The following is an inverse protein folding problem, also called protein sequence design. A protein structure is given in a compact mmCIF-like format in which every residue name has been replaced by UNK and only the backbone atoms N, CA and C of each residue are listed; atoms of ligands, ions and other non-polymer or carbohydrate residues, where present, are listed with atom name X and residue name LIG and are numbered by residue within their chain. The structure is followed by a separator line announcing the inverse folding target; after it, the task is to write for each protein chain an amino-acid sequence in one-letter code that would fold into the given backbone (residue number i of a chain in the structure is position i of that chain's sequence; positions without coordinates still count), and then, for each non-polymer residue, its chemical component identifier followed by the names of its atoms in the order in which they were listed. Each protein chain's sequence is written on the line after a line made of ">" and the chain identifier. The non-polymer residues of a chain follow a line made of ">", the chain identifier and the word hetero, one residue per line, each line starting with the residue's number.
data_IF_122476948292
#
_entry.id   IF_122476948292
#
_cell.length_a   1.000
_cell.length_b   1.000
_cell.length_c   1.000
_cell.angle_alpha   90.00
_cell.angle_beta   90.00
_cell.angle_gamma   90.00
#
_symmetry.space_group_name_H-M   'P 1'
#
loop_
_entity.id
_entity.type
_entity.pdbx_description
1 polymer ?
#
# COMPACT_ATOMS: atom_id res chain seq x y z
N UNK A 1 39.76 -3.62 -49.72
CA UNK A 1 39.60 -4.30 -48.46
C UNK A 1 38.53 -2.83 -47.71
N UNK A 2 37.59 -3.61 -48.16
CA UNK A 2 36.43 -2.54 -47.58
C UNK A 2 35.97 -2.85 -45.86
N UNK A 3 36.10 -1.77 -45.59
CA UNK A 3 35.86 -1.76 -44.18
C UNK A 3 33.95 -1.57 -44.12
N UNK A 4 33.06 -2.30 -43.39
CA UNK A 4 31.88 -2.52 -43.24
C UNK A 4 31.48 -1.88 -41.93
N UNK A 5 31.50 -0.69 -42.09
CA UNK A 5 30.64 0.12 -40.90
C UNK A 5 29.54 -0.45 -40.41
N UNK A 6 29.33 -1.07 -39.10
CA UNK A 6 28.65 -1.28 -38.51
C UNK A 6 27.53 -0.23 -38.15
N UNK A 7 26.55 0.25 -38.52
CA UNK A 7 25.51 1.18 -37.86
C UNK A 7 24.96 0.61 -36.91
N UNK A 8 25.49 0.94 -35.23
CA UNK A 8 24.52 0.24 -34.28
C UNK A 8 23.17 1.38 -34.60
N UNK A 9 21.97 0.75 -34.82
CA UNK A 9 20.80 1.53 -34.64
C UNK A 9 20.66 1.53 -33.60
N UNK A 10 21.00 2.82 -32.44
CA UNK A 10 20.15 3.11 -31.82
C UNK A 10 18.70 3.75 -31.76
N UNK A 11 17.99 2.68 -31.40
CA UNK A 11 16.57 2.35 -31.16
C UNK A 11 15.60 3.87 -30.83
N UNK A 12 15.72 4.85 -31.11
CA UNK A 12 15.34 6.08 -30.30
C UNK A 12 14.01 5.64 -29.01
N UNK A 13 14.30 5.67 -27.87
CA UNK A 13 13.27 5.57 -27.00
C UNK A 13 12.20 6.68 -27.38
N UNK A 14 10.98 5.80 -27.61
CA UNK A 14 9.70 6.73 -27.62
C UNK A 14 9.58 7.84 -26.55
N UNK A 15 9.95 9.10 -26.94
CA UNK A 15 9.83 10.43 -26.08
C UNK A 15 8.20 10.16 -25.40
N UNK A 16 7.37 9.63 -25.96
CA UNK A 16 5.93 9.93 -25.33
C UNK A 16 5.45 9.29 -24.13
N UNK A 17 5.50 9.99 -22.96
CA UNK A 17 5.17 9.97 -21.75
C UNK A 17 3.94 9.36 -21.54
N UNK A 18 4.30 7.90 -20.96
CA UNK A 18 2.61 7.06 -20.95
C UNK A 18 2.36 6.81 -19.52
N UNK A 19 0.91 7.24 -19.35
CA UNK A 19 1.09 7.55 -17.97
C UNK A 19 0.92 6.33 -17.58
N UNK A 20 1.71 5.93 -15.99
CA UNK A 20 1.86 4.78 -15.38
C UNK A 20 1.20 4.29 -14.15
N UNK A 21 0.63 4.70 -13.78
CA UNK A 21 -0.32 4.86 -12.74
C UNK A 21 -1.08 6.48 -12.46
N UNK A 22 -2.18 5.99 -11.44
CA UNK A 22 -3.26 7.25 -11.13
C UNK A 22 -3.46 7.16 -9.32
N UNK A 23 -3.65 7.65 -8.50
CA UNK A 23 -4.17 7.80 -7.57
C UNK A 23 -5.12 8.23 -7.00
N UNK A 24 -5.67 7.82 -7.14
CA UNK A 24 -7.54 8.46 -6.97
C UNK A 24 -7.87 8.53 -5.50
N UNK A 25 -8.15 9.56 -5.05
CA UNK A 25 -8.67 10.13 -3.63
C UNK A 25 -9.86 9.76 -3.47
N UNK A 26 -11.20 8.84 -3.21
CA UNK A 26 -12.22 8.36 -3.92
C UNK A 26 -13.40 9.18 -2.90
N UNK A 27 -12.57 9.20 -1.64
CA UNK A 27 -13.49 9.86 -0.03
C UNK A 27 -12.98 10.43 0.78
N UNK A 28 -13.23 11.79 1.05
CA UNK A 28 -12.73 12.67 2.37
C UNK A 28 -13.50 11.68 3.81
N UNK A 29 -14.45 10.83 3.67
CA UNK A 29 -14.60 10.59 5.17
C UNK A 29 -14.18 9.40 5.75
N UNK A 30 -13.99 9.24 6.97
CA UNK A 30 -12.39 8.53 7.35
C UNK A 30 -13.71 8.00 8.55
N UNK A 31 -13.52 6.97 9.50
CA UNK A 31 -14.22 5.77 10.40
C UNK A 31 -13.29 6.10 11.55
N UNK A 32 -11.79 6.72 11.44
CA UNK A 32 -10.77 6.85 12.38
C UNK A 32 -10.40 7.75 12.64
N UNK A 33 -9.71 8.14 13.18
CA UNK A 33 -8.87 9.25 13.96
C UNK A 33 -7.50 9.54 14.16
N UNK A 34 -7.06 8.87 13.15
CA UNK A 34 -5.32 8.78 13.37
C UNK A 34 -4.45 9.62 13.25
N UNK A 35 -3.63 9.42 14.84
CA UNK A 35 -2.61 10.69 15.01
C UNK A 35 -1.90 11.06 14.02
N UNK A 36 -1.61 10.06 13.45
CA UNK A 36 -0.21 10.75 12.44
C UNK A 36 -1.12 10.53 10.59
N UNK A 37 -2.22 10.57 10.70
CA UNK A 37 -3.44 11.01 9.48
C UNK A 37 -2.58 12.43 8.78
N UNK A 38 -1.88 12.30 7.70
CA UNK A 38 -0.89 13.29 6.71
C UNK A 38 -2.74 13.87 6.10
N UNK A 39 -3.89 13.03 5.89
CA UNK A 39 -4.76 13.71 5.09
C UNK A 39 -6.18 14.37 5.96
N UNK A 40 -5.83 14.79 7.16
CA UNK A 40 -6.63 15.39 8.31
C UNK A 40 -7.13 16.72 7.95
N UNK A 41 -6.02 17.31 7.60
CA UNK A 41 -7.48 18.48 7.15
C UNK A 41 -7.69 18.57 5.70
N UNK A 42 -7.36 17.86 5.10
CA UNK A 42 -8.51 17.64 4.34
C UNK A 42 -9.72 17.24 4.21
N UNK A 43 -9.74 16.27 5.38
CA UNK A 43 -10.94 15.57 5.21
C UNK A 43 -12.11 16.43 6.45
N UNK A 44 -10.99 17.47 7.53
CA UNK A 44 -12.05 18.53 7.93
C UNK A 44 -12.58 19.42 6.67
N UNK A 45 -11.55 19.69 6.02
CA UNK A 45 -12.52 20.80 5.02
C UNK A 45 -13.83 20.52 4.68
N UNK A 46 -14.14 18.88 4.66
CA UNK A 46 -15.74 18.86 4.50
C UNK A 46 -16.03 18.73 2.74
N UNK A 47 -15.08 18.59 1.89
CA UNK A 47 -15.12 19.19 0.41
C UNK A 47 -16.32 17.84 0.37
N UNK A 48 -17.08 17.78 -1.05
CA UNK A 48 -17.84 17.16 -1.75
C UNK A 48 -16.89 16.11 -2.42
N UNK A 49 -17.08 14.53 -2.33
CA UNK A 49 -16.59 13.80 -2.95
C UNK A 49 -16.51 13.78 -4.26
N UNK A 50 -15.62 13.16 -5.42
CA UNK A 50 -15.90 12.88 -6.68
C UNK A 50 -17.39 12.51 -7.07
N UNK A 51 -17.82 12.42 -7.56
CA UNK A 51 -19.05 12.00 -8.21
C UNK A 51 -18.98 10.61 -8.67
N UNK A 52 -19.51 9.86 -8.90
CA UNK A 52 -19.05 8.25 -10.04
C UNK A 52 -19.34 8.68 -11.35
N UNK A 53 -20.24 10.05 -11.72
CA UNK A 53 -19.86 10.19 -12.97
C UNK A 53 -18.56 11.00 -13.30
N UNK A 54 -18.21 11.79 -12.58
CA UNK A 54 -17.01 12.95 -12.49
C UNK A 54 -15.53 11.55 -12.72
N UNK A 55 -15.41 10.72 -11.78
CA UNK A 55 -14.99 9.46 -11.59
C UNK A 55 -14.55 8.23 -13.36
N UNK A 56 -16.00 8.52 -13.80
CA UNK A 56 -16.49 7.77 -14.90
C UNK A 56 -15.93 8.73 -16.34
N UNK A 57 -15.78 9.95 -16.03
CA UNK A 57 -15.08 10.96 -17.31
C UNK A 57 -13.53 11.10 -17.13
N UNK A 58 -12.76 10.84 -16.02
CA UNK A 58 -11.43 10.28 -15.41
C UNK A 58 -11.00 9.02 -16.22
N UNK A 59 -11.98 7.90 -16.05
CA UNK A 59 -11.19 7.01 -16.67
C UNK A 59 -11.52 6.42 -18.33
N UNK A 60 -12.84 7.48 -18.58
CA UNK A 60 -12.73 7.49 -20.66
C UNK A 60 -11.80 8.47 -20.84
N UNK A 61 -11.07 9.19 -20.21
CA UNK A 61 -9.86 10.20 -20.90
C UNK A 61 -8.99 10.11 -20.68
N UNK A 62 -8.75 8.93 -19.24
CA UNK A 62 -6.96 9.11 -18.74
C UNK A 62 -6.01 7.90 -19.75
N UNK A 63 -6.25 7.07 -20.88
CA UNK A 63 -5.86 6.07 -21.58
C UNK A 63 -5.75 4.97 -20.77
N UNK A 64 -5.10 4.02 -21.68
CA UNK A 64 -4.43 3.10 -20.44
C UNK A 64 -3.22 3.25 -19.91
N UNK A 65 -3.05 2.72 -18.48
CA UNK A 65 -2.03 2.79 -17.24
C UNK A 65 -1.79 1.40 -16.39
N UNK A 66 -1.02 1.01 -15.90
CA UNK A 66 -1.07 -0.10 -15.29
C UNK A 66 -1.82 -0.33 -14.14
N UNK A 67 -1.30 0.59 -13.06
CA UNK A 67 -1.76 1.16 -11.57
C UNK A 67 -2.91 1.89 -10.99
N UNK A 68 -3.57 1.34 -10.31
CA UNK A 68 -4.25 2.57 -9.37
C UNK A 68 -4.07 2.62 -8.52
N UNK A 69 -4.06 3.42 -7.38
CA UNK A 69 -3.72 3.32 -6.21
C UNK A 69 -5.01 4.00 -5.69
N UNK A 70 -6.11 3.63 -4.58
CA UNK A 70 -6.68 4.25 -4.28
C UNK A 70 -6.46 4.63 -2.69
N UNK A 71 -6.81 6.00 -2.52
CA UNK A 71 -6.72 6.55 -1.32
C UNK A 71 -7.74 7.57 -0.85
N UNK A 72 -7.55 8.56 0.38
CA UNK A 72 -8.61 8.84 0.70
C UNK A 72 -8.88 9.47 2.41
N UNK A 73 -9.82 9.00 2.64
CA UNK A 73 -10.42 8.94 4.12
C UNK A 73 -10.33 7.17 4.62
N UNK A 74 -11.22 7.14 4.06
CA UNK A 74 -11.76 4.87 4.66
C UNK A 74 -12.35 4.87 3.17
N UNK A 75 -11.70 4.41 1.92
CA UNK A 75 -11.82 4.24 0.93
C UNK A 75 -13.08 3.18 1.05
N UNK A 76 -13.50 1.97 2.54
CA UNK A 76 -13.87 0.63 2.01
C UNK A 76 -15.74 2.24 2.90
N UNK A 77 -15.48 2.90 2.81
CA UNK A 77 -16.88 3.74 3.19
C UNK A 77 -17.62 3.85 2.10
N UNK A 78 -16.98 4.06 1.31
CA UNK A 78 -17.10 4.61 -0.54
C UNK A 78 -18.04 3.66 -0.99
N UNK A 79 -19.40 3.24 -1.24
CA UNK A 79 -20.60 2.03 -1.64
C UNK A 79 -20.13 1.66 -3.02
N UNK A 80 -19.99 2.56 -3.90
CA UNK A 80 -19.66 2.45 -5.34
C UNK A 80 -18.10 1.81 -5.81
N UNK A 81 -17.34 2.19 -4.55
CA UNK A 81 -16.27 1.85 -4.95
C UNK A 81 -15.80 0.54 -5.86
N UNK A 82 -16.69 -0.44 -5.21
CA UNK A 82 -16.72 -1.84 -6.43
C UNK A 82 -16.64 -1.20 -7.88
N UNK A 83 -17.35 -0.64 -8.28
CA UNK A 83 -18.18 -0.49 -9.38
C UNK A 83 -17.06 0.60 -10.29
N UNK A 84 -16.55 1.49 -9.17
CA UNK A 84 -15.54 2.19 -10.04
C UNK A 84 -14.28 1.47 -10.42
N UNK A 85 -13.88 0.50 -9.38
CA UNK A 85 -12.73 -0.49 -9.60
C UNK A 85 -12.50 -1.11 -11.02
N UNK A 86 -13.99 -2.02 -11.42
CA UNK A 86 -14.48 -2.17 -12.29
C UNK A 86 -14.03 -1.36 -13.23
N UNK A 87 -14.83 0.04 -12.95
CA UNK A 87 -14.96 0.65 -14.41
C UNK A 87 -13.51 1.43 -14.99
N UNK A 88 -12.04 1.35 -14.25
CA UNK A 88 -10.93 1.09 -14.26
C UNK A 88 -10.20 0.20 -15.20
N UNK A 89 -10.74 -0.94 -14.56
CA UNK A 89 -10.19 -2.45 -15.31
C UNK A 89 -10.91 -2.78 -16.29
N UNK A 90 -12.10 -2.35 -16.82
CA UNK A 90 -12.60 -2.26 -18.14
C UNK A 90 -11.96 -0.63 -19.03
N UNK A 91 -12.11 0.24 -19.07
CA UNK A 91 -11.44 1.26 -19.53
C UNK A 91 -10.05 1.85 -19.96
N UNK A 92 -9.17 1.45 -19.04
CA UNK A 92 -7.65 1.67 -18.63
C UNK A 92 -6.94 0.54 -18.96
N UNK A 93 -7.61 -0.74 -19.15
CA UNK A 93 -6.66 -1.96 -18.75
C UNK A 93 -5.88 -2.21 -17.18
N UNK A 94 -5.95 -1.68 -16.46
CA UNK A 94 -5.21 -2.08 -14.90
C UNK A 94 -5.01 -3.03 -14.88
N UNK A 95 -4.17 -3.12 -14.36
CA UNK A 95 -3.20 -4.60 -14.36
C UNK A 95 -2.66 -4.66 -12.40
N UNK A 96 -2.60 -3.71 -11.56
CA UNK A 96 -2.57 -3.76 -10.56
C UNK A 96 -3.32 -2.52 -9.75
N UNK A 97 -4.34 -2.98 -8.52
CA UNK A 97 -5.18 -2.39 -7.65
C UNK A 97 -4.65 -2.45 -6.10
N UNK A 98 -4.06 -1.11 -5.76
CA UNK A 98 -3.80 -0.68 -4.10
C UNK A 98 -5.16 -0.22 -3.23
N UNK A 99 -5.31 -0.70 -2.48
CA UNK A 99 -6.90 -0.31 -1.44
C UNK A 99 -5.92 -0.28 -0.13
N UNK A 100 -5.70 0.52 0.49
CA UNK A 100 -5.83 0.75 1.71
C UNK A 100 -6.80 0.51 2.65
N UNK A 101 -6.70 0.25 3.87
CA UNK A 101 -8.35 -0.26 5.18
C UNK A 101 -7.46 0.22 6.39
N UNK A 102 -8.58 0.80 6.81
CA UNK A 102 -8.16 0.51 8.54
C UNK A 102 -8.68 -0.48 9.29
N UNK A 103 -9.46 -1.60 8.19
CA UNK A 103 -9.67 -2.94 8.32
C UNK A 103 -11.08 -2.68 8.99
N UNK A 104 -11.73 -1.86 9.77
CA UNK A 104 -12.92 -2.07 10.94
C UNK A 104 -14.33 -2.17 10.27
N UNK A 105 -14.11 -2.59 9.01
CA UNK A 105 -15.62 -4.00 7.81
C UNK A 105 -14.83 -5.00 7.30
N UNK A 106 -14.70 -5.53 8.32
CA UNK A 106 -14.11 -7.03 7.62
C UNK A 106 -15.06 -7.67 6.57
N UNK A 107 -16.12 -7.80 6.92
CA UNK A 107 -17.28 -8.47 5.91
C UNK A 107 -17.12 -7.81 4.62
N UNK A 108 -17.53 -6.31 4.44
CA UNK A 108 -17.36 -5.94 3.68
C UNK A 108 -16.46 -6.21 2.66
N UNK A 109 -15.18 -5.77 3.29
CA UNK A 109 -13.51 -6.17 2.61
C UNK A 109 -13.40 -7.27 1.90
N UNK A 110 -14.19 -8.47 2.34
CA UNK A 110 -13.99 -9.55 2.24
C UNK A 110 -15.03 -9.57 0.79
N UNK A 111 -16.43 -9.04 0.92
CA UNK A 111 -17.33 -8.88 -0.70
C UNK A 111 -17.17 -8.30 -1.31
N UNK A 112 -16.27 -7.53 -1.07
CA UNK A 112 -15.29 -6.23 -2.67
C UNK A 112 -14.41 -7.70 -2.95
N UNK A 113 -13.50 -7.58 -2.04
CA UNK A 113 -12.78 -8.13 -2.98
C UNK A 113 -12.99 -9.48 -3.71
N UNK A 114 -14.09 -10.05 -3.31
CA UNK A 114 -14.87 -11.25 -3.79
C UNK A 114 -15.67 -10.72 -5.06
N UNK A 115 -16.28 -10.05 -5.08
CA UNK A 115 -16.78 -9.45 -6.13
C UNK A 115 -15.84 -8.77 -7.52
N UNK A 116 -14.40 -7.80 -6.74
CA UNK A 116 -13.88 -7.52 -7.66
C UNK A 116 -12.94 -8.59 -8.37
N UNK A 117 -12.42 -10.02 -7.68
CA UNK A 117 -12.28 -11.09 -8.09
C UNK A 117 -12.81 -11.91 -9.49
N UNK A 118 -14.03 -11.60 -9.00
CA UNK A 118 -15.11 -12.39 -10.18
C UNK A 118 -15.20 -11.89 -11.51
N UNK A 119 -15.19 -9.97 -11.31
CA UNK A 119 -15.46 -9.37 -12.27
C UNK A 119 -14.05 -8.70 -13.06
N UNK A 120 -13.05 -8.62 -12.51
CA UNK A 120 -11.82 -8.02 -12.63
C UNK A 120 -10.38 -9.50 -12.53
N UNK A 121 -10.69 -10.50 -13.80
CA UNK A 121 -9.97 -11.55 -13.00
C UNK A 121 -8.06 -11.53 -13.58
N UNK A 122 -7.83 -10.82 -14.17
CA UNK A 122 -6.39 -10.74 -14.47
C UNK A 122 -5.71 -9.78 -13.60
N UNK A 123 -6.62 -8.92 -13.20
CA UNK A 123 -5.83 -8.02 -11.91
C UNK A 123 -5.44 -8.27 -11.36
N UNK A 124 -4.58 -8.00 -10.34
CA UNK A 124 -4.23 -7.96 -9.09
C UNK A 124 -4.62 -6.87 -7.91
N UNK A 125 -5.19 -7.65 -7.31
CA UNK A 125 -5.43 -6.65 -5.60
C UNK A 125 -4.80 -6.51 -4.50
N UNK A 126 -4.42 -5.39 -4.42
CA UNK A 126 -3.18 -5.52 -2.86
C UNK A 126 -4.22 -4.81 -1.73
N UNK A 127 -4.76 -5.62 -0.92
CA UNK A 127 -5.52 -5.07 -0.07
C UNK A 127 -4.46 -4.69 1.62
N UNK A 128 -4.07 -3.25 1.32
CA UNK A 128 -3.00 -2.75 2.83
C UNK A 128 -3.88 -2.81 3.64
N UNK A 129 -3.87 -3.83 4.69
CA UNK A 129 -4.16 -3.38 5.62
C UNK A 129 -3.30 -2.51 6.88
N UNK A 130 -3.73 -0.91 7.54
CA UNK A 130 -3.09 -0.35 8.16
C UNK A 130 -2.83 -1.33 9.56
N UNK A 131 -2.02 -1.53 10.30
CA UNK A 131 -1.66 -2.12 11.64
C UNK A 131 -0.22 -1.77 12.06
N UNK A 132 -0.65 -0.78 13.22
CA UNK A 132 0.80 -0.16 13.29
C UNK A 132 1.26 -0.56 14.97
N UNK A 133 1.19 -1.86 15.21
CA UNK A 133 1.80 -2.27 16.32
C UNK A 133 0.57 -3.27 17.76
N UNK A 134 0.97 -3.32 18.59
CA UNK A 134 0.12 -4.38 19.13
C UNK A 134 -1.10 -3.67 20.47
N UNK A 135 -2.45 -3.82 19.99
CA UNK A 135 -3.40 -3.96 21.14
C UNK A 135 -3.69 -2.13 21.21
N UNK A 136 -3.57 -1.82 22.35
CA UNK A 136 -3.74 -0.85 22.56
C UNK A 136 -2.87 0.22 21.91
N UNK A 137 -1.71 0.10 21.95
CA UNK A 137 -0.94 0.89 21.18
C UNK A 137 -1.49 1.40 19.65
N UNK A 138 -1.92 0.45 19.12
CA UNK A 138 -2.48 0.37 17.72
C UNK A 138 -3.26 1.62 17.54
N UNK A 139 -4.41 0.65 18.61
CA UNK A 139 -5.61 1.50 19.30
C UNK A 139 -5.78 2.55 19.37
N UNK A 140 -4.58 3.24 20.41
CA UNK A 140 -4.35 5.10 20.63
C UNK A 140 -3.69 5.83 19.38
N UNK A 141 -2.82 5.12 18.13
CA UNK A 141 -2.77 5.67 16.93
C UNK A 141 -3.35 5.84 15.69
N UNK A 142 -4.55 4.90 16.16
CA UNK A 142 -5.64 4.82 15.03
C UNK A 142 -6.74 5.72 15.60
N UNK A 143 -6.84 6.27 16.73
CA UNK A 143 -7.72 6.68 17.75
C UNK A 143 -9.11 5.93 17.46
N UNK A 144 -8.99 4.58 17.86
CA UNK A 144 -10.59 4.08 17.65
C UNK A 144 -10.22 2.90 18.30
N UNK A 145 -10.47 2.51 19.60
CA UNK A 145 -10.79 1.43 20.61
C UNK A 145 -11.30 -0.01 20.09
N UNK A 146 -10.30 -1.01 20.23
CA UNK A 146 -10.75 -2.22 19.28
C UNK A 146 -10.30 -2.26 18.11
N UNK A 147 -9.67 -1.27 17.49
CA UNK A 147 -9.32 -1.41 16.11
C UNK A 147 -8.18 -2.65 15.85
N UNK A 148 -7.25 -2.68 16.86
CA UNK A 148 -6.18 -3.76 16.58
C UNK A 148 -6.94 -5.42 16.21
N UNK A 149 -8.07 -5.38 16.79
CA UNK A 149 -9.20 -6.65 16.98
C UNK A 149 -9.47 -6.88 15.35
N UNK A 150 -10.52 -5.51 15.23
CA UNK A 150 -10.62 -5.48 13.84
C UNK A 150 -10.14 -5.45 12.99
N UNK A 151 -8.68 -5.04 12.66
CA UNK A 151 -7.67 -5.27 11.48
C UNK A 151 -7.36 -6.59 11.53
N UNK A 152 -7.44 -7.28 12.93
CA UNK A 152 -6.58 -9.15 12.63
C UNK A 152 -7.62 -9.83 12.24
N UNK A 153 -8.94 -9.45 12.63
CA UNK A 153 -10.24 -10.13 12.04
C UNK A 153 -10.40 -10.33 10.63
N UNK A 154 -10.44 -9.04 9.96
CA UNK A 154 -9.81 -8.63 8.57
C UNK A 154 -9.04 -9.37 7.77
N UNK A 155 -7.68 -9.20 8.42
CA UNK A 155 -6.65 -10.34 7.89
C UNK A 155 -7.08 -11.85 8.07
N UNK A 156 -7.39 -12.04 9.03
CA UNK A 156 -8.16 -13.41 8.99
C UNK A 156 -8.53 -13.66 7.77
N UNK A 157 -9.98 -13.51 7.98
CA UNK A 157 -10.53 -13.33 7.30
C UNK A 157 -10.36 -13.23 5.19
N UNK A 158 -9.22 -12.31 4.98
CA UNK A 158 -9.05 -12.34 3.77
C UNK A 158 -7.99 -13.61 3.48
N UNK A 159 -7.28 -14.52 4.31
CA UNK A 159 -6.30 -15.23 4.33
C UNK A 159 -7.52 -16.19 4.61
N UNK A 160 -8.45 -16.48 4.81
CA UNK A 160 -9.19 -17.78 4.78
C UNK A 160 -10.31 -17.58 3.38
N UNK A 161 -10.58 -16.83 3.02
CA UNK A 161 -11.14 -16.68 2.03
C UNK A 161 -9.86 -16.75 0.58
N UNK A 162 -9.02 -16.32 0.75
CA UNK A 162 -8.36 -15.84 -0.48
C UNK A 162 -6.69 -16.25 -0.35
N UNK A 163 -6.15 -17.10 0.68
CA UNK A 163 -5.26 -17.78 0.87
C UNK A 163 -4.12 -18.15 -0.03
N UNK A 164 -5.05 -19.03 -1.17
CA UNK A 164 -4.54 -19.56 -2.04
C UNK A 164 -4.17 -18.52 -3.43
N UNK A 165 -5.13 -17.45 -3.26
CA UNK A 165 -5.45 -16.61 -4.50
C UNK A 165 -4.41 -16.14 -4.55
N UNK A 166 -3.12 -16.45 -5.49
CA UNK A 166 -1.79 -15.18 -5.94
C UNK A 166 -2.52 -13.85 -6.20
N UNK A 167 -3.75 -13.61 -6.94
CA UNK A 167 -4.11 -11.98 -7.44
C UNK A 167 -4.95 -11.61 -6.43
N UNK A 168 -4.45 -12.05 -5.24
CA UNK A 168 -5.06 -11.41 -3.37
C UNK A 168 -4.00 -10.83 -3.23
N UNK A 169 -3.19 -9.94 -3.03
CA UNK A 169 -2.11 -9.80 -2.34
C UNK A 169 -2.58 -9.07 -0.98
N UNK A 170 -2.05 -9.20 0.37
CA UNK A 170 -2.27 -9.11 1.40
C UNK A 170 -0.83 -7.97 1.98
N UNK A 171 -1.15 -7.03 2.29
CA UNK A 171 -0.20 -6.22 2.59
C UNK A 171 -0.15 -5.63 3.95
N UNK A 172 0.80 -5.25 4.83
CA UNK A 172 0.30 -4.84 6.41
C UNK A 172 0.99 -3.63 5.82
N UNK A 173 0.44 -2.30 6.09
CA UNK A 173 1.26 -0.62 6.18
C UNK A 173 1.07 -0.77 8.02
N UNK A 174 2.27 -0.22 8.57
CA UNK A 174 2.80 0.07 9.49
C UNK A 174 3.15 1.83 9.20
N UNK A 175 2.98 2.63 10.07
CA UNK A 175 3.33 3.95 10.32
C UNK A 175 4.10 3.76 11.99
N UNK A 176 5.74 4.38 11.18
CA UNK A 176 6.19 4.42 12.79
C UNK A 176 5.79 5.58 13.41
N UNK A 177 5.70 5.57 14.52
CA UNK A 177 5.86 7.48 15.57
C UNK A 177 6.29 6.70 17.01
N UNK A 178 6.41 7.89 17.47
CA UNK A 178 6.96 7.92 18.90
C UNK A 178 6.24 6.65 19.83
N UNK A 179 4.67 6.57 19.58
CA UNK A 179 4.13 5.65 20.02
C UNK A 179 4.07 3.70 20.40
N UNK A 180 4.66 3.73 19.00
CA UNK A 180 4.94 2.36 18.43
C UNK A 180 6.26 1.76 18.05
N UNK A 181 7.50 2.52 18.26
CA UNK A 181 8.93 3.07 17.71
C UNK A 181 9.15 1.44 19.17
N UNK A 182 9.06 1.37 19.91
CA UNK A 182 9.90 0.54 20.72
C UNK A 182 9.52 -1.12 20.55
N UNK A 183 8.29 -1.28 19.75
CA UNK A 183 7.76 -2.20 20.02
C UNK A 183 7.64 -2.69 18.32
N UNK A 184 8.36 -2.20 17.44
CA UNK A 184 8.02 -2.43 15.87
C UNK A 184 8.83 -3.43 15.49
N UNK A 185 10.10 -3.85 16.18
CA UNK A 185 10.50 -5.51 15.58
C UNK A 185 9.73 -6.24 16.17
N UNK A 186 9.48 -6.21 17.07
CA UNK A 186 8.72 -7.36 17.89
C UNK A 186 7.68 -7.58 17.33
N UNK A 187 6.82 -6.28 16.73
CA UNK A 187 5.32 -6.44 16.34
C UNK A 187 5.54 -7.63 14.54
N UNK A 188 6.89 -6.51 13.83
CA UNK A 188 6.99 -7.31 12.67
C UNK A 188 7.35 -8.76 12.32
N UNK A 189 8.20 -8.83 13.43
CA UNK A 189 8.48 -10.58 13.78
C UNK A 189 7.19 -11.48 14.00
N UNK A 190 6.20 -11.05 14.83
CA UNK A 190 5.26 -11.94 15.39
C UNK A 190 3.97 -11.83 14.02
N UNK A 191 3.60 -10.68 13.26
CA UNK A 191 2.95 -10.26 11.84
C UNK A 191 3.57 -11.35 11.31
N UNK A 192 4.84 -11.70 11.22
CA UNK A 192 6.13 -12.39 10.06
C UNK A 192 5.20 -13.99 10.38
N UNK A 193 5.69 -14.23 11.85
CA UNK A 193 5.19 -15.36 11.91
C UNK A 193 3.97 -15.97 12.29
N UNK A 194 3.00 -15.24 12.05
CA UNK A 194 1.36 -15.81 12.36
C UNK A 194 0.86 -14.76 11.07
N UNK A 195 0.88 -14.37 10.35
CA UNK A 195 0.59 -14.40 8.89
C UNK A 195 0.90 -14.33 7.78
N UNK A 196 0.43 -15.14 6.80
CA UNK A 196 1.13 -15.28 5.43
C UNK A 196 0.82 -14.25 4.82
N UNK A 197 1.14 -12.86 5.00
CA UNK A 197 1.42 -11.44 3.95
C UNK A 197 2.05 -11.54 2.89
N UNK A 198 2.14 -10.70 2.08
CA UNK A 198 2.70 -10.84 0.70
C UNK A 198 3.90 -9.84 1.04
N UNK A 199 3.36 -8.47 2.01
CA UNK A 199 4.28 -7.87 2.09
C UNK A 199 4.10 -7.05 3.34
N UNK A 200 4.99 -6.14 4.10
CA UNK A 200 5.15 -5.63 5.78
C UNK A 200 5.51 -3.88 5.02
N UNK A 201 5.10 -3.27 4.72
CA UNK A 201 5.29 -1.61 4.21
C UNK A 201 5.37 -1.20 5.92
N UNK A 202 6.32 -0.45 5.71
CA UNK A 202 7.07 0.49 7.03
C UNK A 202 7.05 1.93 6.55
N UNK A 203 6.55 2.71 7.15
CA UNK A 203 6.59 4.40 7.20
C UNK A 203 6.82 5.16 7.97
N UNK A 204 7.92 6.38 7.79
CA UNK A 204 7.94 6.95 9.11
C UNK A 204 6.61 7.90 8.77
N UNK A 205 6.18 8.82 10.48
CA UNK A 205 4.82 10.19 9.99
C UNK A 205 5.56 11.37 9.38
N UNK A 206 4.81 11.46 8.33
CA UNK A 206 5.31 12.42 7.57
C UNK A 206 4.31 13.70 7.74
N UNK A 207 4.42 14.76 6.69
CA UNK A 207 4.06 16.00 6.22
C UNK A 207 3.27 16.58 7.54
N UNK A 208 1.89 17.12 7.46
CA UNK A 208 1.13 17.65 8.23
C UNK A 208 -0.22 16.82 9.09
N UNK A 209 0.30 16.15 10.06
CA UNK A 209 -0.32 14.75 10.80
C UNK A 209 -1.15 15.36 11.57
N UNK A 210 -2.63 15.15 12.08
CA UNK A 210 -3.46 16.07 12.97
C UNK A 210 -2.63 15.63 14.65
N UNK A 211 -2.05 15.24 14.77
CA UNK A 211 -1.30 14.86 15.81
C UNK A 211 0.19 15.23 15.59
N UNK A 212 0.97 16.85 15.21
CA UNK A 212 2.56 16.70 15.34
C UNK A 212 3.15 16.04 16.25
N UNK A 213 3.06 16.05 17.38
CA UNK A 213 3.86 15.33 18.44
C UNK A 213 4.48 13.48 18.09
N UNK A 214 3.82 13.05 16.99
CA UNK A 214 4.18 11.64 16.77
C UNK A 214 4.91 11.80 15.92
N UNK A 215 5.28 12.96 15.12
CA UNK A 215 6.78 12.71 14.31
C UNK A 215 8.30 13.20 14.82
N UNK A 216 8.34 12.96 16.65
CA UNK A 216 9.26 13.11 17.14
C UNK A 216 10.50 11.91 16.68
N UNK A 217 11.18 11.69 15.80
CA UNK A 217 12.31 10.67 15.25
C UNK A 217 13.45 11.26 15.15
N UNK A 218 14.24 11.15 16.13
CA UNK A 218 15.75 11.81 15.77
C UNK A 218 16.38 10.74 14.22
N UNK A 219 17.18 10.84 13.72
CA UNK A 219 17.82 9.87 12.60
C UNK A 219 18.62 9.20 13.00
N UNK A 220 19.03 8.93 14.46
CA UNK A 220 19.39 7.94 14.79
C UNK A 220 18.77 6.88 15.23
N UNK A 221 17.61 7.18 15.92
CA UNK A 221 16.96 6.24 16.09
C UNK A 221 15.94 5.77 14.53
N UNK A 222 16.06 6.22 13.95
CA UNK A 222 15.66 5.92 12.45
C UNK A 222 16.52 4.55 12.13
N UNK A 223 17.69 5.35 11.86
CA UNK A 223 18.81 4.18 11.42
C UNK A 223 18.99 2.76 12.35
N UNK A 224 18.61 2.91 14.18
CA UNK A 224 18.22 2.02 14.69
C UNK A 224 17.26 1.04 14.50
N UNK A 225 16.13 1.38 14.23
CA UNK A 225 14.94 0.96 13.56
C UNK A 225 15.37 0.36 12.28
N UNK A 226 16.01 0.70 11.31
CA UNK A 226 16.37 0.21 10.13
C UNK A 226 17.30 -1.07 10.28
N UNK A 227 18.40 -0.70 11.10
CA UNK A 227 19.24 -2.15 11.56
C UNK A 227 18.70 -3.17 12.29
N UNK A 228 17.55 -3.00 13.10
CA UNK A 228 16.62 -3.87 13.71
C UNK A 228 15.90 -4.76 12.88
N UNK A 229 14.98 -3.83 11.70
CA UNK A 229 14.05 -4.72 10.87
C UNK A 229 14.53 -5.49 9.86
N UNK A 230 15.74 -4.92 10.05
CA UNK A 230 16.29 -5.58 8.31
C UNK A 230 16.49 -6.91 8.34
N UNK A 231 16.95 -7.94 9.34
CA UNK A 231 16.48 -9.07 9.34
C UNK A 231 15.22 -9.43 8.57
N UNK A 232 14.05 -9.12 8.94
CA UNK A 232 12.66 -9.38 9.30
C UNK A 232 12.39 -9.12 7.49
N UNK A 233 12.86 -8.20 7.32
CA UNK A 233 12.91 -6.99 6.06
C UNK A 233 13.77 -8.61 4.76
N UNK A 234 14.57 -8.93 4.97
CA UNK A 234 15.04 -10.27 4.16
C UNK A 234 14.26 -11.43 4.39
N UNK A 235 13.96 -11.74 5.23
CA UNK A 235 13.02 -12.96 5.17
C UNK A 235 11.91 -12.88 4.47
N UNK A 236 11.37 -11.55 5.01
CA UNK A 236 10.02 -11.18 3.56
C UNK A 236 10.23 -11.17 2.44
N UNK A 237 11.27 -10.79 1.89
CA UNK A 237 12.16 -10.66 0.22
C UNK A 237 12.26 -12.12 0.12
N UNK A 238 12.57 -13.28 1.17
CA UNK A 238 12.78 -14.91 0.71
C UNK A 238 11.71 -15.47 0.23
N UNK A 239 10.82 -15.12 1.03
CA UNK A 239 9.17 -15.91 1.05
C UNK A 239 8.79 -15.15 -0.33
N UNK A 240 8.54 -14.05 -0.60
CA UNK A 240 8.52 -13.22 -2.02
C UNK A 240 9.13 -14.30 -3.27
N UNK A 241 10.37 -14.53 -2.78
CA UNK A 241 11.22 -15.22 -3.97
C UNK A 241 10.87 -16.47 -3.96
N UNK A 242 10.87 -17.47 -2.76
CA UNK A 242 10.01 -18.60 -2.82
C UNK A 242 8.79 -18.96 -3.48
N UNK A 243 8.09 -17.80 -3.54
CA UNK A 243 7.05 -17.69 -4.04
C UNK A 243 7.03 -17.54 -5.92
N UNK A 244 8.10 -17.13 -6.47
CA UNK A 244 8.68 -16.68 -7.66
C UNK A 244 9.43 -17.68 -8.31
N UNK A 245 9.06 -18.30 -9.63
CA UNK A 245 9.90 -19.52 -10.19
C UNK A 245 10.71 -18.38 -11.57
N UNK A 246 11.78 -18.93 -11.52
CA UNK A 246 13.28 -19.07 -12.58
C UNK A 246 13.83 -17.66 -12.48
N UNK A 247 14.20 -16.95 -13.87
CA UNK A 247 15.08 -15.64 -13.24
C UNK A 247 14.52 -14.45 -12.89
N UNK A 248 13.40 -14.95 -12.39
CA UNK A 248 12.59 -13.26 -11.86
C UNK A 248 13.26 -13.20 -10.12
N UNK A 249 13.61 -14.30 -9.45
CA UNK A 249 13.76 -14.46 -7.80
C UNK A 249 15.49 -13.51 -7.68
N UNK A 250 15.89 -13.42 -7.97
CA UNK A 250 17.27 -12.86 -7.78
C UNK A 250 16.26 -10.92 -8.58
N UNK A 251 16.01 -10.64 -9.28
CA UNK A 251 15.54 -9.14 -9.98
C UNK A 251 14.05 -9.25 -8.77
N UNK A 252 13.12 -10.08 -8.26
CA UNK A 252 12.49 -9.62 -7.14
C UNK A 252 13.05 -9.25 -5.73
N UNK A 253 14.17 -10.27 -5.43
CA UNK A 253 14.53 -9.91 -4.52
C UNK A 253 15.38 -8.87 -4.25
N UNK A 254 16.21 -8.36 -5.22
CA UNK A 254 17.23 -6.91 -5.49
C UNK A 254 15.59 -5.88 -5.40
N UNK A 255 14.42 -6.09 -5.88
CA UNK A 255 13.60 -4.83 -5.90
C UNK A 255 13.57 -4.38 -4.16
N UNK A 256 13.04 -5.39 -3.65
CA UNK A 256 12.53 -5.31 -2.52
C UNK A 256 13.39 -4.87 -1.61
N UNK A 257 14.50 -5.51 -1.65
CA UNK A 257 15.72 -4.87 -0.71
C UNK A 257 16.11 -3.74 -1.53
N UNK A 258 15.76 -3.19 -2.36
CA UNK A 258 16.18 -1.77 -2.68
C UNK A 258 15.08 -0.64 -2.58
N UNK A 259 14.00 -1.11 -2.38
CA UNK A 259 12.62 -0.44 -1.55
C UNK A 259 12.98 -0.41 -0.37
N UNK A 260 13.53 -1.12 0.86
CA UNK A 260 14.21 -0.71 1.96
C UNK A 260 15.40 0.95 2.05
N UNK A 261 16.32 0.55 0.53
CA UNK A 261 17.36 1.64 0.55
C UNK A 261 16.69 2.77 -0.11
N UNK A 262 15.39 3.03 -0.31
CA UNK A 262 14.51 3.77 -0.98
C UNK A 262 14.03 4.54 0.30
N UNK A 263 13.79 3.74 1.54
CA UNK A 263 12.93 4.50 2.48
C UNK A 263 14.33 4.80 3.18
N UNK A 264 15.11 4.25 3.07
CA UNK A 264 16.24 5.51 3.91
C UNK A 264 16.91 6.57 3.16
N UNK A 265 17.01 6.40 1.97
CA UNK A 265 17.28 7.86 0.88
C UNK A 265 15.86 8.77 1.52
N UNK A 266 14.34 8.46 1.06
CA UNK A 266 13.63 9.36 1.72
C UNK A 266 13.72 9.58 3.20
N UNK A 267 14.06 8.91 4.49
CA UNK A 267 14.01 9.47 5.34
C UNK A 267 15.68 10.20 5.82
N UNK A 268 16.42 10.29 4.58
CA UNK A 268 17.49 11.36 4.62
C UNK A 268 17.28 12.60 4.15
N UNK A 269 15.96 12.69 3.22
CA UNK A 269 15.63 13.77 2.51
C UNK A 269 14.58 14.95 2.98
N UNK A 270 14.33 14.19 4.26
CA UNK A 270 13.69 14.41 5.02
C UNK A 270 14.21 16.30 5.95
N UNK A 271 15.26 16.40 6.16
CA UNK A 271 16.07 17.17 6.76
C UNK A 271 16.15 18.47 5.66
N UNK A 272 15.93 18.64 4.61
CA UNK A 272 15.27 19.60 3.56
C UNK A 272 13.78 20.43 4.36
#
# INVERSE_FOLDING_TARGET
>A
MDKKRTTSSFRAMSTERKLESIFLFVTGRCNAKCAMCFYAQEMDKKQPDLTFDEIKKISETAGQFNRLWISGGEPTLREDLPEILELFYKNNHIKDVNIPTNGLKPDRIVEWVKRFRQNCPDCNINVSLSLDGFGTTHDTQRGVPGNFYKALETLRKIQENFGDDGKVLKNIATVITKYNIDQIEDFMTWVYGRFRTSTHTIEAARGMTRDDGVKILTESTLRKIQDDISPIYSAYADRMVADTTGLRKPITRFFYLGLIRTLYNVLSLIHI
#
